data_IF_637936326829
#
_entry.id   IF_637936326829
#
_cell.length_a   1.000
_cell.length_b   1.000
_cell.length_c   1.000
_cell.angle_alpha   90.00
_cell.angle_beta   90.00
_cell.angle_gamma   90.00
#
_symmetry.space_group_name_H-M   'P 1'
#
loop_
_entity.id
_entity.type
_entity.pdbx_description
1 polymer ?
#
# COMPACT_ATOMS: atom_id res chain seq x y z
N UNK A 1 15.16 -17.60 24.11
CA UNK A 1 14.01 -16.92 24.18
C UNK A 1 13.96 -15.60 23.94
N UNK A 2 13.65 -15.82 22.10
CA UNK A 2 13.25 -14.41 21.48
C UNK A 2 12.71 -13.42 22.48
N UNK A 3 13.35 -12.25 22.71
CA UNK A 3 12.49 -11.07 23.32
C UNK A 3 11.36 -10.15 22.41
N UNK A 4 10.13 -10.68 22.57
CA UNK A 4 9.25 -10.11 21.48
C UNK A 4 9.06 -8.71 22.58
N UNK A 5 9.94 -7.52 22.20
CA UNK A 5 10.03 -6.59 22.09
C UNK A 5 8.60 -6.00 21.12
N UNK A 6 7.11 -5.91 21.81
CA UNK A 6 6.31 -5.31 21.24
C UNK A 6 6.57 -3.30 21.20
N UNK A 7 7.22 -3.41 20.30
CA UNK A 7 7.50 -1.84 20.09
C UNK A 7 6.13 -1.52 19.72
N UNK A 8 6.01 -0.41 21.00
CA UNK A 8 4.73 0.30 20.70
C UNK A 8 4.98 1.31 19.17
N UNK A 9 3.88 0.85 18.41
CA UNK A 9 3.52 1.19 17.05
C UNK A 9 3.24 2.88 17.49
N UNK A 10 4.00 3.39 16.85
CA UNK A 10 3.55 5.59 16.52
C UNK A 10 1.90 5.15 16.19
N UNK A 11 0.94 5.97 16.68
CA UNK A 11 -0.39 5.73 16.20
C UNK A 11 -0.69 6.33 15.39
N UNK A 12 0.22 7.11 14.36
CA UNK A 12 0.40 7.87 13.46
C UNK A 12 1.92 7.56 12.86
N UNK A 13 2.52 6.55 13.00
CA UNK A 13 3.43 5.88 12.35
C UNK A 13 3.40 5.70 10.74
N UNK A 14 4.38 5.68 9.89
CA UNK A 14 4.38 5.31 8.44
C UNK A 14 4.35 3.13 9.20
N UNK A 15 3.27 2.96 8.48
CA UNK A 15 2.89 1.67 8.65
C UNK A 15 3.86 0.94 7.95
N UNK A 16 4.82 -0.42 8.48
CA UNK A 16 5.26 -1.25 7.61
C UNK A 16 4.52 -1.76 6.07
N UNK A 17 5.35 -2.50 5.26
CA UNK A 17 4.60 -2.90 4.10
C UNK A 17 4.19 -4.32 4.88
N UNK A 18 2.72 -4.75 4.74
CA UNK A 18 2.49 -5.83 5.31
C UNK A 18 2.51 -7.33 4.60
N UNK A 19 2.53 -8.04 4.88
CA UNK A 19 3.12 -9.58 4.35
C UNK A 19 2.09 -9.57 3.85
N UNK A 20 0.92 -9.54 4.10
CA UNK A 20 -0.47 -10.27 2.66
C UNK A 20 -1.57 -9.03 2.69
N UNK A 21 -2.35 -8.45 1.72
CA UNK A 21 -3.11 -8.01 1.88
C UNK A 21 -4.84 -8.68 1.58
N UNK A 22 -5.21 -7.89 1.66
CA UNK A 22 -6.73 -8.30 1.54
C UNK A 22 -7.72 -7.65 0.15
N UNK A 23 -8.13 -8.10 -0.32
CA UNK A 23 -9.52 -7.19 -0.94
C UNK A 23 -8.61 -5.92 -2.25
N UNK A 24 -7.17 -6.01 -2.12
CA UNK A 24 -6.60 -4.86 -3.00
C UNK A 24 -6.30 -5.60 -4.40
N UNK A 25 -6.55 -6.84 -4.29
CA UNK A 25 -6.09 -7.46 -6.01
C UNK A 25 -6.60 -6.77 -7.10
N UNK A 26 -7.28 -6.59 -7.11
CA UNK A 26 -8.34 -5.98 -8.31
C UNK A 26 -7.73 -4.45 -8.23
N UNK A 27 -7.84 -3.64 -7.24
CA UNK A 27 -7.71 -2.17 -7.33
C UNK A 27 -5.61 -2.43 -7.68
N UNK A 28 -5.16 -3.41 -7.08
CA UNK A 28 -3.28 -3.49 -7.49
C UNK A 28 -3.24 -4.06 -9.56
N UNK A 29 -4.08 -5.01 -9.89
CA UNK A 29 -4.02 -5.17 -10.67
C UNK A 29 -4.50 -3.51 -12.08
N UNK A 30 -5.40 -3.41 -11.67
CA UNK A 30 -5.82 -2.57 -12.11
C UNK A 30 -4.46 -1.37 -12.06
N UNK A 31 -4.14 -0.55 -11.21
CA UNK A 31 -2.81 0.14 -10.79
C UNK A 31 -1.47 -0.11 -11.58
N UNK A 32 -1.60 -1.66 -11.52
CA UNK A 32 -0.30 -2.22 -12.40
C UNK A 32 -0.43 -1.67 -13.62
N UNK A 33 -1.48 -2.11 -14.50
CA UNK A 33 -1.79 -1.72 -15.75
C UNK A 33 -1.76 -0.55 -15.95
N UNK A 34 -2.28 0.22 -15.11
CA UNK A 34 -1.89 1.72 -15.51
C UNK A 34 -0.67 2.55 -15.32
N UNK A 35 -0.27 2.05 -14.76
CA UNK A 35 1.51 2.21 -14.63
C UNK A 35 2.23 2.25 -15.54
N UNK A 36 1.94 0.87 -16.15
CA UNK A 36 3.21 0.24 -17.18
C UNK A 36 2.37 0.53 -18.84
N UNK A 37 0.68 1.57 -18.86
CA UNK A 37 0.51 1.88 -19.93
C UNK A 37 1.05 3.11 -20.24
N UNK A 38 1.63 3.63 -22.04
CA UNK A 38 2.54 4.70 -22.28
C UNK A 38 1.29 6.09 -22.26
N UNK A 39 1.65 6.75 -21.84
CA UNK A 39 0.76 8.14 -22.00
C UNK A 39 0.61 8.71 -21.20
N UNK A 40 0.48 7.69 -19.99
CA UNK A 40 0.32 8.48 -18.33
C UNK A 40 1.23 9.18 -17.64
N UNK A 41 1.63 10.65 -17.65
CA UNK A 41 2.41 11.13 -16.94
C UNK A 41 2.43 11.02 -15.28
N UNK A 42 0.97 11.10 -14.45
CA UNK A 42 0.47 11.61 -13.42
C UNK A 42 -0.76 10.44 -13.58
N UNK A 43 -1.35 9.43 -12.05
CA UNK A 43 -2.05 9.49 -11.60
C UNK A 43 -2.43 9.50 -10.35
N UNK A 44 -3.85 9.77 -10.07
CA UNK A 44 -3.98 9.89 -8.72
C UNK A 44 -5.28 8.59 -8.06
N UNK A 45 -4.70 8.62 -6.53
CA UNK A 45 -5.44 7.20 -6.20
C UNK A 45 -6.28 8.27 -4.74
N UNK A 46 -7.35 7.85 -5.11
CA UNK A 46 -8.61 8.70 -4.23
C UNK A 46 -9.41 7.53 -3.55
N UNK A 47 -9.91 8.00 -2.62
CA UNK A 47 -10.87 7.58 -1.61
C UNK A 47 -10.78 7.94 -0.28
N UNK A 48 -11.87 7.27 0.99
CA UNK A 48 -11.82 7.95 2.14
C UNK A 48 -10.46 7.68 3.33
N UNK A 49 -10.62 7.99 4.57
CA UNK A 49 -9.08 7.89 5.07
C UNK A 49 -9.13 6.38 5.66
N UNK A 50 -7.83 5.57 5.87
CA UNK A 50 -8.32 4.31 6.41
C UNK A 50 -8.41 3.38 4.73
N UNK A 51 -9.05 3.63 3.44
CA UNK A 51 -8.82 2.47 2.48
C UNK A 51 -7.97 1.89 1.94
N UNK A 52 -6.61 2.43 2.43
CA UNK A 52 -5.24 1.71 2.13
C UNK A 52 -4.78 1.44 0.80
N UNK A 53 -5.12 3.24 0.29
CA UNK A 53 -4.49 3.83 -0.54
C UNK A 53 -2.69 3.84 -0.51
N UNK A 54 -2.65 4.29 0.13
CA UNK A 54 -0.89 4.35 0.75
C UNK A 54 -0.75 3.13 0.60
N UNK A 55 -0.82 2.06 1.04
CA UNK A 55 -0.58 0.75 1.29
C UNK A 55 -0.77 0.09 -0.54
N UNK A 56 -1.67 0.36 -0.96
CA UNK A 56 -2.12 -0.01 -2.36
C UNK A 56 -0.77 0.61 -3.08
N UNK A 57 -0.38 2.09 -2.96
CA UNK A 57 0.56 2.49 -4.14
C UNK A 57 2.44 2.12 -3.47
N UNK A 58 2.33 1.46 -1.89
CA UNK A 58 3.62 0.92 -1.39
C UNK A 58 3.59 -0.75 -2.05
N UNK A 59 2.86 -1.06 -2.26
CA UNK A 59 2.75 -2.15 -3.49
C UNK A 59 3.61 -2.31 -4.66
N UNK A 60 3.73 -1.20 -4.98
CA UNK A 60 4.12 -1.30 -6.85
C UNK A 60 5.73 -0.97 -6.43
N UNK A 61 6.65 -0.73 -5.31
CA UNK A 61 7.43 -0.61 -4.64
C UNK A 61 8.36 -2.29 -4.72
N UNK A 62 9.28 -2.31 -4.87
CA UNK A 62 10.17 -3.75 -4.58
C UNK A 62 11.01 -3.15 -3.95
#
# INVERSE_FOLDING_TARGET
>A
MEETAQQMKRPFGIPEKPEFTVGLDEPLKKLKTNVLSEGLSVMVLTGVGGLGKTTLATMLYY
#
